data_IF_323772565419
#
_entry.id   IF_323772565419
#
_cell.length_a   1.000
_cell.length_b   1.000
_cell.length_c   1.000
_cell.angle_alpha   90.00
_cell.angle_beta   90.00
_cell.angle_gamma   90.00
#
_symmetry.space_group_name_H-M   'P 1'
#
loop_
_entity.id
_entity.type
_entity.pdbx_description
1 polymer ?
#
# COMPACT_ATOMS: atom_id res chain seq x y z
N UNK A 1 -1.61 14.52 -14.84
CA UNK A 1 -3.19 15.31 -14.32
C UNK A 1 -3.90 14.45 -15.06
N UNK A 2 -5.32 13.88 -14.03
CA UNK A 2 -6.23 13.56 -14.48
C UNK A 2 -7.28 14.40 -15.25
N UNK A 3 -8.15 13.38 -15.50
CA UNK A 3 -9.12 14.41 -16.12
C UNK A 3 -10.08 13.18 -16.44
N UNK A 4 -11.37 13.98 -15.67
CA UNK A 4 -12.54 13.35 -15.92
C UNK A 4 -13.52 13.08 -17.42
N UNK A 5 -14.33 12.44 -17.55
CA UNK A 5 -14.70 12.28 -18.75
C UNK A 5 -15.27 13.43 -19.53
N UNK A 6 -15.25 14.42 -18.92
CA UNK A 6 -15.63 15.76 -19.53
C UNK A 6 -14.70 16.62 -20.28
N UNK A 7 -13.72 16.21 -19.76
CA UNK A 7 -11.95 16.66 -20.38
C UNK A 7 -11.46 17.81 -19.10
N UNK A 8 -12.23 18.00 -18.20
CA UNK A 8 -11.77 19.20 -17.34
C UNK A 8 -10.73 18.20 -15.98
N UNK A 9 -9.58 19.06 -15.84
CA UNK A 9 -8.97 18.79 -14.76
C UNK A 9 -9.54 18.72 -13.51
N UNK A 10 -9.94 17.12 -13.24
CA UNK A 10 -10.33 16.93 -12.04
C UNK A 10 -9.12 16.33 -10.84
N UNK A 11 -8.87 17.08 -9.58
CA UNK A 11 -8.22 16.88 -8.81
C UNK A 11 -8.30 16.08 -7.94
N UNK A 12 -9.42 15.92 -7.63
CA UNK A 12 -10.48 15.29 -7.07
C UNK A 12 -10.60 13.79 -7.24
N UNK A 13 -11.09 13.58 -8.41
CA UNK A 13 -10.92 12.21 -8.85
C UNK A 13 -9.33 11.54 -9.34
N UNK A 14 -8.47 12.11 -9.93
CA UNK A 14 -6.86 12.28 -9.50
C UNK A 14 -6.22 11.58 -8.46
N UNK A 15 -6.69 12.42 -7.52
CA UNK A 15 -6.58 12.20 -6.00
C UNK A 15 -7.13 11.04 -5.15
N UNK A 16 -8.36 10.84 -5.71
CA UNK A 16 -9.08 9.54 -4.83
C UNK A 16 -8.33 8.49 -5.67
N UNK A 17 -8.15 8.33 -7.08
CA UNK A 17 -6.84 7.32 -7.63
C UNK A 17 -5.83 7.03 -6.95
N UNK A 18 -4.93 8.08 -7.11
CA UNK A 18 -3.57 8.42 -5.98
C UNK A 18 -4.02 7.61 -4.73
N UNK A 19 -4.71 7.94 -3.89
CA UNK A 19 -5.08 7.65 -2.23
C UNK A 19 -5.45 6.18 -2.65
N UNK A 20 -6.20 5.42 -4.05
CA UNK A 20 -6.35 4.55 -3.67
C UNK A 20 -5.17 3.17 -3.86
N UNK A 21 -4.27 4.11 -5.19
CA UNK A 21 -3.14 3.11 -5.36
C UNK A 21 -1.91 3.30 -4.45
N UNK A 22 -1.86 4.06 -3.31
CA UNK A 22 -1.03 3.60 -2.13
C UNK A 22 -1.54 2.83 -1.48
N UNK A 23 -0.68 2.07 -1.17
CA UNK A 23 -1.16 0.96 -0.02
C UNK A 23 -1.29 1.42 1.02
N UNK A 24 -2.69 0.71 1.68
CA UNK A 24 -3.33 1.16 2.48
C UNK A 24 -2.76 1.01 3.92
N UNK A 25 -3.05 1.91 4.61
CA UNK A 25 -2.47 2.07 6.06
C UNK A 25 -2.12 1.06 6.90
N UNK A 26 -3.02 -0.25 6.48
CA UNK A 26 -3.17 -1.60 7.57
C UNK A 26 -1.87 -2.60 6.77
N UNK A 27 -1.42 -1.82 5.38
CA UNK A 27 -0.38 -2.81 4.66
C UNK A 27 0.97 -2.01 5.28
N UNK A 28 1.21 -0.78 5.87
CA UNK A 28 2.14 -0.52 5.85
C UNK A 28 2.31 -0.92 7.89
N UNK A 29 1.10 -0.60 8.48
CA UNK A 29 1.21 -1.13 9.81
C UNK A 29 1.99 -2.67 9.90
N UNK A 30 1.28 -3.61 9.05
CA UNK A 30 1.97 -4.79 9.36
C UNK A 30 3.17 -5.24 8.75
N UNK A 31 3.35 -4.17 7.96
CA UNK A 31 5.44 -4.67 7.62
C UNK A 31 6.03 -4.21 8.63
N UNK A 32 5.41 -3.11 9.51
CA UNK A 32 5.91 -2.32 10.42
C UNK A 32 6.01 -3.78 11.38
N UNK A 33 5.02 -4.04 12.18
CA UNK A 33 5.18 -4.85 13.00
C UNK A 33 5.67 -6.43 12.74
N UNK A 34 5.94 -6.93 11.28
CA UNK A 34 6.74 -7.99 11.32
C UNK A 34 8.31 -7.86 11.35
N UNK A 35 8.79 -6.51 10.88
CA UNK A 35 9.78 -5.93 10.98
C UNK A 35 10.16 -5.92 12.59
N UNK A 36 9.24 -5.25 13.82
CA UNK A 36 9.78 -5.56 14.76
C UNK A 36 9.69 -6.61 15.46
N UNK A 37 8.87 -7.59 14.81
CA UNK A 37 8.92 -9.07 15.82
C UNK A 37 10.30 -9.65 15.27
N UNK A 38 10.57 -9.44 14.35
CA UNK A 38 11.84 -9.89 13.77
C UNK A 38 13.33 -9.62 14.31
N UNK A 39 12.93 -8.16 14.74
CA UNK A 39 14.12 -7.25 15.63
C UNK A 39 14.07 -7.71 16.83
N UNK A 40 12.78 -8.07 17.60
CA UNK A 40 12.29 -8.60 19.05
C UNK A 40 13.18 -10.07 19.03
N UNK A 41 12.81 -10.36 18.06
CA UNK A 41 13.71 -12.35 17.95
C UNK A 41 15.50 -12.25 18.06
N UNK A 42 15.94 -10.94 17.72
CA UNK A 42 17.24 -10.99 17.35
C UNK A 42 17.56 -11.57 15.82
N UNK A 43 16.16 -11.12 14.59
CA UNK A 43 16.53 -11.55 13.53
C UNK A 43 15.94 -10.58 12.62
N UNK A 44 16.83 -10.14 11.57
CA UNK A 44 16.40 -9.47 10.77
C UNK A 44 15.81 -10.06 9.09
N UNK A 45 14.81 -9.11 8.46
CA UNK A 45 14.30 -9.27 7.06
C UNK A 45 15.24 -9.10 6.49
N UNK A 46 15.83 -10.11 5.54
CA UNK A 46 17.14 -9.73 4.43
C UNK A 46 16.31 -9.54 2.90
N UNK A 47 15.16 -9.52 3.36
CA UNK A 47 14.19 -9.60 1.58
C UNK A 47 13.15 -8.88 1.73
N UNK A 48 12.30 -8.70 0.73
CA UNK A 48 10.92 -7.69 0.01
C UNK A 48 9.54 -8.98 1.61
N UNK A 49 9.29 -8.02 1.79
CA UNK A 49 7.61 -8.17 2.41
C UNK A 49 6.67 -8.19 1.53
N UNK A 50 5.98 -9.00 0.96
CA UNK A 50 5.15 -9.17 0.28
C UNK A 50 3.66 -9.73 0.79
N UNK A 51 2.95 -8.52 0.60
CA UNK A 51 1.59 -8.83 1.44
C UNK A 51 0.24 -9.01 0.31
N UNK A 52 -0.47 -10.14 0.64
CA UNK A 52 -1.58 -9.79 -0.11
C UNK A 52 -2.75 -10.00 0.38
N UNK A 53 -3.43 -9.66 0.44
CA UNK A 53 -5.01 -9.14 0.74
C UNK A 53 -6.07 -10.16 0.60
N UNK A 54 -6.62 -10.80 1.30
CA UNK A 54 -7.03 -11.87 1.16
C UNK A 54 -8.52 -11.91 0.48
N UNK A 55 -8.92 -10.58 0.31
CA UNK A 55 -10.50 -10.58 0.18
C UNK A 55 -10.31 -10.45 -1.20
N UNK A 56 -9.65 -9.00 -1.56
CA UNK A 56 -9.47 -8.36 -3.20
C UNK A 56 -8.36 -9.23 -3.90
N UNK A 57 -7.77 -10.00 -3.28
CA UNK A 57 -6.06 -10.12 -3.89
C UNK A 57 -5.58 -9.69 -4.53
N UNK A 58 -5.29 -8.68 -4.26
CA UNK A 58 -4.26 -7.81 -4.37
C UNK A 58 -3.12 -7.74 -3.57
N UNK A 59 -2.21 -7.25 -4.59
CA UNK A 59 -0.36 -7.70 -3.64
C UNK A 59 0.16 -6.37 -3.36
N UNK A 60 0.85 -6.03 -2.74
CA UNK A 60 1.62 -4.95 -2.02
C UNK A 60 2.86 -5.29 -1.55
N UNK A 61 3.75 -4.88 -2.31
CA UNK A 61 5.35 -5.16 -2.21
C UNK A 61 6.37 -4.21 -1.57
#
# INVERSE_FOLDING_TARGET
MYRNSEGYTDLTAGEAIERADRPPHAVKQVIYILRLIASLAGMEIVGRITLKDKETGRVWE
#
